data_IF_509438587282
#
_entry.id   IF_509438587282
#
_cell.length_a   1.000
_cell.length_b   1.000
_cell.length_c   1.000
_cell.angle_alpha   90.00
_cell.angle_beta   90.00
_cell.angle_gamma   90.00
#
_symmetry.space_group_name_H-M   'P 1'
#
loop_
_entity.id
_entity.type
_entity.pdbx_description
1 polymer ?
#
# COMPACT_ATOMS: atom_id res chain seq x y z
N UNK A 1 11.90 -5.61 -19.12
CA UNK A 1 12.25 -6.53 -18.15
C UNK A 1 12.77 -7.76 -17.69
N UNK A 2 12.09 -8.50 -18.69
CA UNK A 2 12.50 -10.11 -18.78
C UNK A 2 13.96 -9.95 -19.04
N UNK A 3 15.12 -10.80 -18.21
CA UNK A 3 16.32 -11.34 -18.34
C UNK A 3 16.08 -12.70 -19.36
N UNK A 4 17.29 -12.83 -19.42
CA UNK A 4 17.74 -13.94 -19.99
C UNK A 4 17.76 -15.29 -18.79
N UNK A 5 17.40 -16.38 -19.06
CA UNK A 5 17.05 -17.19 -17.92
C UNK A 5 15.69 -16.86 -16.72
N UNK A 6 15.81 -17.41 -15.39
CA UNK A 6 15.15 -17.52 -14.76
C UNK A 6 14.59 -15.80 -14.21
N UNK A 7 13.03 -16.16 -14.14
CA UNK A 7 12.51 -14.64 -14.18
C UNK A 7 11.28 -15.18 -12.73
N UNK A 8 11.27 -14.01 -11.93
CA UNK A 8 10.01 -14.13 -10.81
C UNK A 8 9.25 -12.73 -10.84
N UNK A 9 8.27 -13.47 -10.70
CA UNK A 9 6.85 -11.96 -10.62
C UNK A 9 6.16 -12.59 -9.03
N UNK A 10 6.17 -11.10 -8.64
CA UNK A 10 6.00 -11.12 -7.33
C UNK A 10 4.51 -9.70 -7.82
N UNK A 11 3.76 -10.43 -6.90
CA UNK A 11 2.01 -9.46 -6.68
C UNK A 11 1.71 -9.20 -5.43
N UNK A 12 1.97 -7.63 -4.80
CA UNK A 12 1.20 -7.54 -3.69
C UNK A 12 0.25 -7.42 -3.86
N UNK A 13 -1.31 -8.33 -3.18
CA UNK A 13 -2.41 -8.01 -3.22
C UNK A 13 -2.95 -7.23 -2.13
N UNK A 14 -3.68 -6.49 -2.61
CA UNK A 14 -4.54 -5.67 -0.99
C UNK A 14 -6.16 -6.06 -1.36
N UNK A 15 -6.47 -6.62 -0.31
CA UNK A 15 -7.54 -6.63 -0.22
C UNK A 15 -8.69 -5.77 0.95
N UNK A 16 -9.23 -5.31 0.90
CA UNK A 16 -9.89 -4.54 2.19
C UNK A 16 -10.81 -5.34 2.81
N UNK A 17 -11.12 -5.96 2.58
CA UNK A 17 -12.49 -6.94 2.95
C UNK A 17 -13.27 -6.37 3.99
N UNK A 18 -13.39 -5.23 3.86
CA UNK A 18 -14.95 -4.79 5.10
C UNK A 18 -15.35 -3.50 3.58
N UNK A 19 -16.66 -3.65 3.93
CA UNK A 19 -17.68 -2.72 3.43
C UNK A 19 -17.58 -1.41 3.60
N UNK A 20 -17.49 0.08 2.97
CA UNK A 20 -17.30 1.29 3.54
C UNK A 20 -18.65 2.19 2.41
N UNK A 21 -18.17 3.39 2.44
CA UNK A 21 -19.44 4.62 2.16
C UNK A 21 -18.60 4.54 0.69
N UNK A 22 -17.37 4.46 0.19
CA UNK A 22 -17.42 4.49 -1.66
C UNK A 22 -16.41 2.83 -1.74
N UNK A 23 -16.24 2.26 -1.15
CA UNK A 23 -16.18 0.76 -1.60
C UNK A 23 -17.45 -0.33 -0.88
N UNK A 24 -17.25 -1.20 -2.32
CA UNK A 24 -18.01 -2.37 -1.79
C UNK A 24 -16.76 -3.51 -2.42
N UNK A 25 -16.35 -4.60 -1.02
CA UNK A 25 -15.99 -5.67 -1.85
C UNK A 25 -16.47 -6.68 -2.01
N UNK A 26 -16.16 -7.87 -3.21
CA UNK A 26 -16.53 -9.11 -3.80
C UNK A 26 -16.63 -9.62 -2.81
N UNK A 27 -16.31 -10.25 -1.30
CA UNK A 27 -16.29 -10.70 -0.34
C UNK A 27 -15.56 -11.81 -0.14
N UNK A 28 -14.58 -12.03 -1.58
CA UNK A 28 -13.26 -12.71 -1.27
C UNK A 28 -12.04 -11.71 -2.27
N UNK A 29 -10.64 -12.14 -1.62
CA UNK A 29 -9.69 -11.46 -2.40
C UNK A 29 -9.26 -12.94 -3.28
N UNK A 30 -8.61 -12.38 -4.06
CA UNK A 30 -8.59 -13.43 -5.50
C UNK A 30 -7.44 -12.23 -6.43
N UNK A 31 -6.78 -13.28 -7.43
CA UNK A 31 -5.60 -12.88 -7.82
C UNK A 31 -6.10 -13.32 -9.34
N UNK A 32 -6.20 -13.33 -10.59
CA UNK A 32 -5.91 -13.43 -11.79
C UNK A 32 -5.23 -12.93 -12.48
N UNK A 33 -3.72 -13.35 -13.38
CA UNK A 33 -3.23 -13.21 -14.16
C UNK A 33 -3.66 -13.94 -15.08
N UNK A 34 -3.40 -13.31 -16.72
CA UNK A 34 -3.27 -14.00 -17.86
C UNK A 34 -2.41 -13.41 -18.70
N UNK A 35 -1.36 -14.06 -19.13
CA UNK A 35 -0.65 -12.90 -20.20
C UNK A 35 -1.36 -13.17 -21.89
N UNK A 36 -1.23 -11.72 -22.06
CA UNK A 36 -1.80 -11.60 -23.56
C UNK A 36 -0.66 -12.10 -24.82
N UNK A 37 -0.01 -12.74 -24.62
CA UNK A 37 1.33 -13.11 -25.46
C UNK A 37 1.96 -14.80 -24.86
N UNK A 38 1.67 -15.41 -26.12
CA UNK A 38 1.54 -16.85 -25.95
C UNK A 38 3.54 -16.84 -25.91
N UNK A 39 3.88 -16.07 -26.17
CA UNK A 39 5.97 -16.02 -26.04
C UNK A 39 6.40 -15.79 -24.63
N UNK A 40 5.44 -15.23 -23.81
CA UNK A 40 5.73 -15.51 -22.73
C UNK A 40 4.77 -16.05 -21.65
N UNK A 41 4.09 -17.30 -21.84
CA UNK A 41 2.89 -17.46 -20.67
C UNK A 41 2.71 -17.28 -19.16
N UNK A 42 1.97 -16.38 -18.87
CA UNK A 42 1.78 -16.63 -17.28
C UNK A 42 0.56 -16.49 -16.94
N UNK A 43 0.38 -17.27 -16.17
CA UNK A 43 -1.43 -17.60 -15.57
C UNK A 43 -1.10 -18.04 -14.17
N UNK A 44 -2.20 -17.20 -13.43
CA UNK A 44 -2.21 -17.55 -11.66
C UNK A 44 -2.71 -18.94 -11.67
N UNK A 45 -2.22 -19.83 -11.59
CA UNK A 45 -2.65 -21.07 -10.98
C UNK A 45 -2.00 -21.84 -9.19
N UNK A 46 -2.04 -22.92 -9.35
CA UNK A 46 -1.99 -23.39 -8.21
C UNK A 46 -0.49 -23.98 -8.03
N UNK A 47 0.64 -23.39 -9.53
CA UNK A 47 1.75 -23.35 -9.18
C UNK A 47 2.80 -22.32 -8.37
N UNK A 48 2.12 -20.90 -7.99
CA UNK A 48 2.38 -19.94 -7.45
C UNK A 48 2.13 -20.44 -5.86
N UNK A 49 2.85 -19.65 -5.03
CA UNK A 49 3.09 -19.28 -3.59
C UNK A 49 2.25 -18.30 -3.39
N UNK A 50 1.72 -18.25 -1.81
CA UNK A 50 1.13 -17.02 -1.58
C UNK A 50 1.49 -17.14 0.00
N UNK A 51 1.55 -15.60 0.47
CA UNK A 51 1.78 -15.31 2.05
C UNK A 51 1.40 -14.58 2.70
N UNK A 52 0.83 -14.00 3.73
CA UNK A 52 0.40 -13.35 3.94
C UNK A 52 1.47 -11.71 4.60
N UNK A 53 1.24 -10.75 3.81
CA UNK A 53 2.27 -9.63 4.22
C UNK A 53 2.07 -9.36 5.47
N UNK A 54 2.89 -9.59 6.70
CA UNK A 54 2.70 -9.47 8.48
C UNK A 54 2.81 -7.52 8.94
N UNK A 55 3.15 -7.00 7.58
CA UNK A 55 3.69 -5.18 7.65
C UNK A 55 2.36 -4.38 7.92
N UNK A 56 1.86 -4.82 7.24
CA UNK A 56 0.54 -4.06 7.14
C UNK A 56 -0.60 -4.25 8.05
N UNK A 57 -0.99 -2.93 8.81
CA UNK A 57 -2.31 -3.39 9.63
C UNK A 57 -3.24 -1.68 9.38
N UNK A 58 -4.37 -1.88 10.05
CA UNK A 58 -5.01 -0.62 10.21
C UNK A 58 -4.43 -0.02 11.39
N UNK A 59 -4.48 1.43 11.11
CA UNK A 59 -4.10 2.22 12.48
C UNK A 59 -4.93 2.72 13.24
N UNK A 60 -4.56 2.34 14.95
CA UNK A 60 -5.39 2.18 15.77
C UNK A 60 -6.20 3.59 16.61
N UNK A 61 -6.28 3.96 17.02
CA UNK A 61 -7.01 4.77 17.45
C UNK A 61 -8.36 5.39 17.46
N UNK A 62 -8.15 7.31 17.38
CA UNK A 62 -9.74 7.84 16.83
C UNK A 62 -9.82 7.18 15.44
N UNK A 63 -11.55 6.78 15.52
CA UNK A 63 -11.55 5.98 14.72
C UNK A 63 -11.21 6.14 13.28
N UNK A 64 -10.71 5.39 12.41
CA UNK A 64 -10.49 5.38 10.89
C UNK A 64 -11.94 6.50 10.44
N UNK A 65 -11.12 7.43 9.82
CA UNK A 65 -12.49 8.03 8.77
C UNK A 65 -13.19 6.61 7.87
N UNK A 66 -14.43 6.51 7.94
CA UNK A 66 -15.06 4.95 7.22
C UNK A 66 -15.20 5.04 5.81
N UNK A 67 -15.58 6.46 5.26
CA UNK A 67 -15.46 6.81 4.33
C UNK A 67 -14.16 6.90 3.09
N UNK A 68 -13.33 6.86 3.80
CA UNK A 68 -11.94 6.58 3.28
C UNK A 68 -10.90 5.73 4.24
N UNK A 69 -11.69 4.87 4.76
CA UNK A 69 -10.60 3.65 5.22
C UNK A 69 -9.69 2.80 4.42
N UNK A 70 -10.02 2.78 3.42
CA UNK A 70 -8.61 2.41 2.68
C UNK A 70 -7.21 3.33 2.07
N UNK A 71 -7.56 4.35 2.46
CA UNK A 71 -6.77 5.73 2.93
C UNK A 71 -5.91 5.41 4.38
N UNK A 72 -6.22 4.49 4.91
CA UNK A 72 -5.76 4.27 6.10
C UNK A 72 -4.85 3.39 6.68
N UNK A 73 -3.95 3.19 6.25
CA UNK A 73 -2.58 2.21 6.04
C UNK A 73 -1.75 2.54 6.93
N UNK A 74 -1.27 1.64 7.95
CA UNK A 74 -0.06 1.39 8.53
C UNK A 74 0.45 0.45 8.56
N UNK A 75 1.96 0.22 8.59
CA UNK A 75 3.17 -0.57 7.93
C UNK A 75 4.36 -0.20 9.03
N UNK A 76 4.55 -1.41 9.67
CA UNK A 76 5.57 -1.86 10.61
C UNK A 76 6.79 -2.30 10.01
N UNK A 77 8.09 -1.49 9.61
CA UNK A 77 9.02 -2.04 8.97
C UNK A 77 10.02 -3.13 9.64
N UNK A 78 9.54 -3.48 11.24
CA UNK A 78 10.46 -4.11 12.28
C UNK A 78 9.80 -5.90 11.52
N UNK A 79 8.22 -5.94 11.18
CA UNK A 79 7.78 -7.14 11.08
C UNK A 79 7.92 -7.98 9.56
N UNK A 80 8.45 -7.10 8.94
CA UNK A 80 8.19 -7.68 7.65
C UNK A 80 9.74 -7.23 6.42
N UNK A 81 10.55 -7.87 6.18
CA UNK A 81 11.62 -7.44 4.95
C UNK A 81 11.11 -7.28 3.69
N UNK A 82 11.45 -6.07 3.42
CA UNK A 82 11.23 -5.96 1.64
C UNK A 82 12.04 -6.80 0.51
N UNK A 83 13.10 -7.74 1.30
CA UNK A 83 13.95 -8.49 0.29
C UNK A 83 13.17 -9.44 -0.81
N UNK A 84 11.89 -9.36 -0.47
CA UNK A 84 10.99 -10.32 -1.30
C UNK A 84 10.48 -9.72 -2.64
N UNK A 85 11.16 -8.44 -2.86
CA UNK A 85 10.72 -7.74 -3.88
C UNK A 85 11.91 -7.63 -4.66
N UNK A 86 13.33 -7.73 -4.44
CA UNK A 86 14.62 -8.02 -4.98
C UNK A 86 15.26 -9.41 -5.49
N UNK A 87 14.88 -9.96 -4.54
CA UNK A 87 15.37 -11.49 -4.52
C UNK A 87 14.02 -12.19 -3.97
N UNK A 88 13.10 -13.07 -4.67
CA UNK A 88 12.27 -13.48 -4.18
C UNK A 88 12.68 -14.90 -4.08
N UNK A 89 13.52 -15.55 -4.51
CA UNK A 89 14.75 -16.67 -3.99
C UNK A 89 14.82 -16.95 -2.41
N UNK A 90 15.54 -15.54 -1.66
CA UNK A 90 15.89 -15.48 -0.51
C UNK A 90 14.81 -15.37 0.05
N UNK A 91 13.46 -15.29 -0.27
CA UNK A 91 12.49 -14.73 0.87
C UNK A 91 12.00 -15.96 1.50
N UNK A 92 13.18 -16.85 2.10
CA UNK A 92 12.85 -18.41 2.29
C UNK A 92 12.26 -17.93 4.36
N UNK A 93 12.11 -17.15 4.70
CA UNK A 93 12.01 -16.73 5.82
C UNK A 93 10.11 -16.23 5.85
N UNK A 94 9.98 -16.01 4.82
CA UNK A 94 8.12 -16.29 4.83
C UNK A 94 7.51 -17.51 4.73
N UNK A 95 6.35 -17.33 5.25
CA UNK A 95 5.44 -18.65 4.95
C UNK A 95 4.89 -18.87 4.27
N UNK A 96 5.39 -19.05 2.81
CA UNK A 96 5.00 -19.28 1.55
C UNK A 96 4.12 -20.27 1.68
N UNK A 97 2.83 -20.38 1.33
CA UNK A 97 2.34 -21.52 0.59
C UNK A 97 1.61 -21.94 -0.46
N UNK A 98 1.71 -22.91 -0.98
CA UNK A 98 0.95 -22.97 -2.22
C UNK A 98 -0.38 -22.48 -2.01
N UNK A 99 -0.54 -21.82 -3.18
CA UNK A 99 -1.94 -21.01 -3.81
C UNK A 99 -3.24 -21.95 -4.38
N UNK A 100 -4.10 -21.49 -4.07
CA UNK A 100 -5.31 -22.85 -3.79
C UNK A 100 -6.22 -21.65 -5.03
N UNK A 101 -6.56 -22.57 -6.09
CA UNK A 101 -7.16 -22.35 -7.35
C UNK A 101 -9.01 -22.05 -6.38
N UNK A 102 -8.89 -20.60 -6.52
CA UNK A 102 -10.53 -20.17 -6.08
C UNK A 102 -11.46 -20.21 -6.92
N UNK A 103 -11.19 -20.84 -8.33
CA UNK A 103 -12.42 -20.78 -9.33
C UNK A 103 -11.53 -20.87 -11.05
N UNK A 104 -12.06 -20.60 -11.79
CA UNK A 104 -11.68 -19.95 -13.03
C UNK A 104 -12.60 -18.49 -13.49
N UNK A 105 -11.84 -18.27 -14.74
CA UNK A 105 -12.84 -16.62 -15.12
C UNK A 105 -14.00 -16.85 -15.29
N UNK A 106 -14.68 -15.51 -14.62
CA UNK A 106 -16.73 -16.29 -14.42
C UNK A 106 -16.82 -16.64 -13.20
N UNK A 107 -16.10 -17.17 -12.35
CA UNK A 107 -16.44 -17.77 -11.23
C UNK A 107 -17.22 -16.75 -10.12
N UNK A 108 -18.12 -17.31 -9.08
CA UNK A 108 -18.60 -16.18 -8.21
C UNK A 108 -17.37 -15.99 -7.15
N UNK A 109 -17.05 -15.34 -6.49
CA UNK A 109 -17.85 -13.46 -6.21
C UNK A 109 -17.60 -12.77 -7.77
N UNK A 110 -16.62 -12.84 -8.51
CA UNK A 110 -16.19 -11.99 -9.44
C UNK A 110 -17.33 -11.81 -10.68
N UNK A 111 -17.82 -13.15 -11.13
CA UNK A 111 -18.58 -13.32 -12.67
C UNK A 111 -17.80 -12.79 -13.89
N UNK A 112 -18.77 -12.59 -14.51
CA UNK A 112 -18.06 -12.02 -15.87
C UNK A 112 -17.23 -11.01 -15.56
N UNK A 113 -15.70 -10.90 -16.11
CA UNK A 113 -14.50 -10.05 -16.17
C UNK A 113 -14.91 -8.67 -17.44
N UNK A 114 -14.54 -7.38 -17.03
CA UNK A 114 -14.91 -6.77 -17.92
C UNK A 114 -13.45 -5.51 -18.15
N UNK A 115 -12.90 -5.42 -19.30
CA UNK A 115 -11.36 -4.71 -19.45
C UNK A 115 -12.19 -3.20 -18.64
N UNK A 116 -11.04 -2.77 -18.35
CA UNK A 116 -11.06 -1.36 -17.60
C UNK A 116 -11.15 0.00 -18.28
N UNK A 117 -12.16 0.40 -18.58
CA UNK A 117 -12.52 1.72 -19.25
C UNK A 117 -12.09 2.90 -18.87
N UNK A 118 -11.90 3.14 -17.26
CA UNK A 118 -11.44 4.37 -16.61
C UNK A 118 -9.74 4.53 -16.75
N UNK A 119 -9.48 5.79 -17.24
CA UNK A 119 -8.17 5.76 -17.14
C UNK A 119 -7.23 5.33 -16.05
N UNK A 120 -6.09 4.79 -15.97
CA UNK A 120 -4.92 4.64 -15.00
C UNK A 120 -5.06 5.83 -14.45
N UNK A 121 -4.10 6.48 -13.02
CA UNK A 121 -3.70 7.49 -12.76
C UNK A 121 -2.71 7.85 -13.18
N UNK A 122 -2.36 9.00 -13.26
CA UNK A 122 -1.03 9.88 -14.03
C UNK A 122 -0.42 10.19 -13.05
N UNK A 123 0.97 9.85 -12.59
CA UNK A 123 1.58 9.86 -11.75
C UNK A 123 2.50 10.81 -12.38
N UNK A 124 2.71 12.22 -11.50
CA UNK A 124 3.44 13.11 -11.75
C UNK A 124 4.30 13.52 -10.94
N UNK A 125 4.91 12.15 -10.62
CA UNK A 125 6.19 12.07 -9.85
C UNK A 125 6.15 12.45 -8.66
N UNK A 126 7.63 12.51 -7.89
CA UNK A 126 7.77 13.61 -6.65
C UNK A 126 7.75 15.06 -7.22
N UNK A 127 6.90 15.96 -5.71
CA UNK A 127 6.97 17.27 -5.92
C UNK A 127 7.66 18.28 -4.82
N UNK A 128 8.10 18.90 -5.09
CA UNK A 128 9.05 19.64 -4.38
C UNK A 128 8.29 20.60 -2.53
N UNK A 129 8.04 20.81 -1.83
CA UNK A 129 7.01 21.43 -1.35
C UNK A 129 7.58 22.98 -1.42
N UNK A 130 6.95 23.87 -1.32
CA UNK A 130 6.63 25.17 -1.43
C UNK A 130 7.27 25.64 0.46
N UNK A 131 7.31 25.25 0.97
CA UNK A 131 7.35 25.65 2.75
C UNK A 131 7.20 24.25 3.49
N UNK A 132 8.45 24.61 4.41
CA UNK A 132 8.33 23.81 5.67
C UNK A 132 8.49 24.09 6.73
N UNK A 133 7.94 23.82 7.97
CA UNK A 133 7.73 24.09 8.72
C UNK A 133 7.89 23.14 10.07
N UNK A 134 9.30 23.13 11.01
CA UNK A 134 9.09 22.66 12.02
C UNK A 134 8.80 22.89 13.29
N UNK A 135 7.68 22.00 13.62
CA UNK A 135 7.29 22.33 15.21
C UNK A 135 7.71 21.42 16.64
N UNK A 136 8.10 21.68 17.59
CA UNK A 136 9.13 21.08 18.70
C UNK A 136 7.24 21.14 19.25
N UNK A 137 7.50 19.54 19.81
CA UNK A 137 6.58 19.02 20.48
C UNK A 137 7.06 18.58 22.21
N UNK A 138 6.27 18.27 22.85
CA UNK A 138 7.14 17.53 24.44
C UNK A 138 7.27 15.96 23.88
N UNK A 139 5.60 15.52 23.60
CA UNK A 139 5.49 13.97 23.09
C UNK A 139 5.77 14.11 21.51
N UNK A 140 6.31 14.51 20.64
CA UNK A 140 5.96 14.55 19.60
C UNK A 140 6.43 15.35 18.73
N UNK A 141 7.60 15.38 17.52
CA UNK A 141 7.79 16.63 16.74
C UNK A 141 6.62 16.58 15.49
N UNK A 142 6.56 17.67 14.62
CA UNK A 142 5.71 17.89 13.80
C UNK A 142 6.21 18.50 12.47
N UNK A 143 6.75 17.98 11.71
CA UNK A 143 6.62 18.83 10.13
C UNK A 143 5.55 19.00 9.30
N UNK A 144 5.21 20.19 9.11
CA UNK A 144 4.57 20.72 8.27
C UNK A 144 5.15 20.81 6.59
N UNK A 145 4.58 20.26 5.68
CA UNK A 145 5.35 20.95 4.09
C UNK A 145 4.06 21.18 3.71
N UNK A 146 4.05 22.27 2.82
CA UNK A 146 3.23 22.99 2.07
C UNK A 146 3.27 22.87 0.46
N UNK A 147 2.32 21.88 0.14
CA UNK A 147 1.91 21.26 -1.37
C UNK A 147 1.44 23.12 -2.12
N UNK A 148 1.92 23.32 -3.32
CA UNK A 148 2.13 24.39 -4.30
C UNK A 148 0.47 24.74 -4.51
N UNK A 149 -0.52 23.19 -4.81
CA UNK A 149 -1.75 23.72 -4.41
C UNK A 149 -2.77 21.95 -4.22
N UNK A 150 -4.03 22.08 -3.80
CA UNK A 150 -4.44 20.93 -3.16
C UNK A 150 -4.14 20.25 -4.21
N UNK A 151 -3.68 18.77 -3.55
CA UNK A 151 -3.38 17.74 -4.83
C UNK A 151 -3.75 16.59 -3.52
N UNK A 152 -4.07 15.31 -4.47
CA UNK A 152 -4.08 13.84 -3.85
C UNK A 152 -2.57 13.51 -4.21
N UNK A 153 -2.01 12.93 -3.08
CA UNK A 153 -0.66 12.07 -3.27
C UNK A 153 -0.55 10.89 -2.87
N UNK A 154 0.30 10.48 -2.86
CA UNK A 154 0.47 9.22 -1.91
C UNK A 154 1.51 9.60 -1.16
N UNK A 155 1.79 9.13 0.03
CA UNK A 155 2.63 9.36 1.01
C UNK A 155 3.81 8.49 1.24
N UNK A 156 4.99 8.95 0.63
CA UNK A 156 6.67 8.77 0.72
C UNK A 156 7.14 9.22 1.85
N UNK A 157 8.16 8.50 2.29
CA UNK A 157 9.62 9.14 3.52
C UNK A 157 10.58 7.99 2.78
N UNK A 158 11.52 8.84 3.07
CA UNK A 158 12.73 8.49 3.42
C UNK A 158 13.38 9.03 4.64
N UNK A 159 13.91 7.89 5.45
CA UNK A 159 14.56 7.94 6.85
C UNK A 159 15.43 7.26 7.12
N UNK A 160 16.50 7.77 8.32
CA UNK A 160 17.36 7.21 8.74
C UNK A 160 16.92 7.12 10.56
N UNK A 161 16.57 5.83 11.22
CA UNK A 161 16.22 5.86 12.16
C UNK A 161 17.15 4.91 13.01
N UNK A 162 16.75 5.27 14.70
CA UNK A 162 17.06 3.94 15.92
C UNK A 162 16.29 2.53 15.50
N UNK A 163 14.85 2.59 15.14
CA UNK A 163 13.52 1.63 15.15
C UNK A 163 12.71 1.93 16.26
N UNK A 164 11.44 1.34 16.05
CA UNK A 164 10.22 1.71 17.16
C UNK A 164 9.34 2.87 16.68
N UNK A 165 10.11 3.95 16.30
CA UNK A 165 9.59 5.20 16.16
C UNK A 165 8.15 5.03 14.70
N UNK A 166 7.29 5.99 15.26
CA UNK A 166 6.30 6.08 14.72
C UNK A 166 5.83 6.85 13.87
N UNK A 167 6.02 7.46 12.52
CA UNK A 167 5.75 7.91 11.68
C UNK A 167 4.26 8.22 10.79
N UNK A 168 3.44 9.37 11.98
CA UNK A 168 1.93 10.03 11.15
C UNK A 168 2.19 10.71 10.05
N UNK A 169 1.65 10.00 8.90
CA UNK A 169 1.64 11.03 7.66
C UNK A 169 -0.25 11.65 7.44
N UNK A 170 -0.68 12.52 7.89
CA UNK A 170 -1.57 13.28 7.33
C UNK A 170 -1.46 14.44 6.83
N UNK A 171 -3.04 14.83 6.27
CA UNK A 171 -3.28 16.07 5.60
C UNK A 171 -4.16 17.21 6.11
N UNK A 172 -3.80 18.36 5.60
CA UNK A 172 -5.26 19.14 6.65
C UNK A 172 -6.19 18.84 6.23
N UNK A 173 -6.66 18.14 4.82
CA UNK A 173 -8.15 18.05 4.98
C UNK A 173 -8.54 17.04 5.44
N UNK A 174 -9.75 16.63 5.89
CA UNK A 174 -10.20 15.82 6.35
C UNK A 174 -10.20 15.95 7.75
N UNK A 175 -10.93 16.60 8.42
CA UNK A 175 -10.99 16.83 9.84
C UNK A 175 -12.13 15.89 10.68
N UNK A 176 -13.23 15.80 9.67
CA UNK A 176 -14.59 15.19 10.34
C UNK A 176 -14.11 14.13 11.48
N UNK A 177 -14.69 14.28 12.70
CA UNK A 177 -14.67 13.22 13.62
C UNK A 177 -13.50 13.17 14.56
N UNK A 178 -12.34 14.33 14.18
CA UNK A 178 -11.52 14.14 15.14
C UNK A 178 -10.09 14.69 14.54
N UNK A 179 -9.31 15.38 14.73
CA UNK A 179 -7.69 15.96 14.12
C UNK A 179 -6.99 14.26 13.55
N UNK A 180 -6.66 14.70 12.37
CA UNK A 180 -6.01 13.20 12.18
C UNK A 180 -6.90 12.05 11.74
N UNK A 181 -7.77 12.01 11.49
CA UNK A 181 -8.39 10.50 11.62
C UNK A 181 -8.39 9.87 9.96
N UNK A 182 -7.51 10.28 9.49
CA UNK A 182 -7.34 9.79 8.12
C UNK A 182 -5.87 10.34 8.02
N UNK A 183 -5.07 8.63 7.78
CA UNK A 183 -3.43 8.98 7.99
C UNK A 183 -2.67 8.08 7.46
N UNK A 184 -1.47 7.75 6.98
CA UNK A 184 -0.54 6.66 7.07
C UNK A 184 0.01 6.85 8.18
N UNK A 185 0.56 5.42 8.42
CA UNK A 185 0.98 5.14 9.47
C UNK A 185 2.15 4.09 8.87
N UNK A 186 3.63 4.52 9.25
CA UNK A 186 5.15 4.19 9.48
C UNK A 186 5.81 3.87 10.78
N UNK A 187 6.09 2.79 11.25
CA UNK A 187 6.49 2.07 12.23
C UNK A 187 8.20 1.80 11.82
N UNK A 188 9.26 2.41 12.18
CA UNK A 188 10.67 2.55 11.73
C UNK A 188 11.39 1.24 11.94
N UNK A 189 12.39 1.06 11.12
CA UNK A 189 13.14 -0.30 11.62
C UNK A 189 14.29 0.28 11.96
N UNK A 190 15.69 -0.08 12.39
CA UNK A 190 17.07 0.45 12.43
C UNK A 190 17.63 0.51 11.05
N UNK A 191 18.03 1.82 11.00
CA UNK A 191 19.05 2.19 9.49
C UNK A 191 18.11 3.53 8.59
N UNK A 192 19.01 3.32 7.54
CA UNK A 192 18.23 4.17 6.07
C UNK A 192 16.63 3.33 5.66
N UNK A 193 15.97 3.50 5.19
CA UNK A 193 14.68 2.91 4.74
C UNK A 193 13.80 4.06 4.16
N UNK A 194 13.44 3.44 3.24
CA UNK A 194 12.34 4.37 2.15
C UNK A 194 10.81 3.85 1.99
N UNK A 195 9.93 4.42 2.34
CA UNK A 195 8.63 3.79 2.32
C UNK A 195 7.25 4.31 1.67
N UNK A 196 6.58 4.03 0.43
CA UNK A 196 5.74 4.26 -0.06
C UNK A 196 4.09 3.39 0.61
N UNK A 197 3.09 4.70 0.80
CA UNK A 197 1.87 3.87 1.13
C UNK A 197 1.14 3.41 -0.09
N UNK A 198 0.55 1.86 -0.06
CA UNK A 198 -0.44 1.82 -0.78
C UNK A 198 -1.97 2.82 -0.84
N UNK A 199 -1.81 3.32 0.09
CA UNK A 199 -3.22 4.80 -0.13
C UNK A 199 -2.55 5.77 -0.46
N UNK A 200 -3.94 6.51 -0.77
CA UNK A 200 -4.02 8.30 -0.98
C UNK A 200 -4.08 8.68 -0.30
N UNK A 201 -4.13 10.08 -0.07
CA UNK A 201 -4.47 11.49 1.04
C UNK A 201 -4.51 12.98 -0.25
N UNK A 202 -5.23 13.60 0.51
CA UNK A 202 -5.23 14.54 -0.75
C UNK A 202 -5.33 15.73 0.89
N UNK A 203 -4.54 16.97 0.33
CA UNK A 203 -4.66 18.50 0.63
C UNK A 203 -3.67 19.21 -0.03
N UNK A 204 -3.38 20.75 1.11
CA UNK A 204 -3.10 21.55 0.90
C UNK A 204 -1.69 21.73 1.69
N UNK A 205 -1.53 21.08 3.19
CA UNK A 205 -0.53 20.38 3.30
C UNK A 205 -0.15 18.95 3.92
N UNK A 206 0.90 18.76 4.09
CA UNK A 206 1.08 17.47 4.97
C UNK A 206 2.17 17.23 6.20
#
# INVERSE_FOLDING_TARGET
>A
FLQEGKNAVAILLWYFGKEGFSYQPSGKAGLFVESISDEFPLYSDKSWFSAIHGGYYTPKGTQPNFRLSESNIGYDARLFSESWIVSPADSLWYPWSASVEVGKEGCKPWNKLYPRIIPMWKDYGQKEYTLREWRRGQEKDTLICHLPYNMQLTPCLEVEAQGGDTISVCTDNYKGGGMYNLRAEYVTRKGRQSYESLGWINGHAV
#
